data_IF_110510145200
#
_entry.id   IF_110510145200
#
_cell.length_a   1.000
_cell.length_b   1.000
_cell.length_c   1.000
_cell.angle_alpha   90.00
_cell.angle_beta   90.00
_cell.angle_gamma   90.00
#
_symmetry.space_group_name_H-M   'P 1'
#
loop_
_entity.id
_entity.type
_entity.pdbx_description
1 polymer ?
#
# COMPACT_ATOMS: atom_id res chain seq x y z
N UNK A 1 6.92 24.28 12.80
CA UNK A 1 6.61 22.98 12.34
C UNK A 1 7.11 22.49 11.16
N UNK A 2 7.75 21.04 11.51
CA UNK A 2 8.70 20.13 10.33
C UNK A 2 7.66 20.06 9.16
N UNK A 3 8.24 20.77 8.24
CA UNK A 3 7.47 20.18 6.94
C UNK A 3 7.55 18.49 6.86
N UNK A 4 6.63 17.64 7.29
CA UNK A 4 6.17 16.67 7.08
C UNK A 4 6.45 16.22 5.40
N UNK A 5 7.63 15.47 4.89
CA UNK A 5 8.06 15.45 3.35
C UNK A 5 6.72 14.82 3.47
N UNK A 6 6.15 14.74 2.25
CA UNK A 6 5.72 13.76 1.46
C UNK A 6 6.00 12.51 1.43
N UNK A 7 5.53 11.33 1.65
CA UNK A 7 6.39 10.23 1.67
C UNK A 7 5.80 9.42 0.44
N UNK A 8 5.19 10.06 -0.47
CA UNK A 8 5.28 9.54 -1.53
C UNK A 8 4.68 10.57 -2.80
N UNK A 9 6.23 11.01 -4.00
CA UNK A 9 6.47 12.01 -4.64
C UNK A 9 5.09 12.33 -5.41
N UNK A 10 4.83 13.45 -5.81
CA UNK A 10 3.74 14.04 -6.69
C UNK A 10 3.53 13.31 -8.12
N UNK A 11 5.04 13.30 -8.43
CA UNK A 11 5.21 12.56 -9.72
C UNK A 11 4.45 10.67 -9.39
N UNK A 12 4.88 10.26 -8.41
CA UNK A 12 4.38 8.64 -8.14
C UNK A 12 2.82 9.11 -7.87
N UNK A 13 2.39 10.01 -7.23
CA UNK A 13 0.80 10.58 -6.71
C UNK A 13 0.02 10.16 -7.93
N UNK A 14 0.46 11.20 -9.00
CA UNK A 14 0.62 11.08 -10.29
C UNK A 14 0.20 9.82 -11.09
N UNK A 15 1.24 9.28 -10.85
CA UNK A 15 1.19 7.78 -12.05
C UNK A 15 0.50 6.29 -10.61
N UNK A 16 0.19 6.30 -9.68
CA UNK A 16 -0.52 5.90 -8.91
C UNK A 16 -2.46 6.23 -9.18
N UNK A 17 -2.80 7.82 -9.17
CA UNK A 17 -3.92 7.57 -9.68
C UNK A 17 -4.26 7.39 -11.00
N UNK A 18 -3.23 7.08 -11.99
CA UNK A 18 -3.62 6.86 -13.22
C UNK A 18 -3.97 5.39 -13.40
N UNK A 19 -2.63 4.59 -12.98
CA UNK A 19 -3.54 3.44 -12.97
C UNK A 19 -4.44 2.55 -11.80
N UNK A 20 -4.30 3.46 -10.70
CA UNK A 20 -6.14 3.29 -10.01
C UNK A 20 -7.19 3.86 -10.70
N UNK A 21 -7.24 4.64 -11.73
CA UNK A 21 -8.31 4.98 -12.85
C UNK A 21 -8.25 3.96 -13.94
N UNK A 22 -7.22 3.59 -14.44
CA UNK A 22 -7.75 2.04 -15.20
C UNK A 22 -7.96 0.99 -14.21
N UNK A 23 -7.58 0.97 -13.29
CA UNK A 23 -8.23 -0.57 -12.11
C UNK A 23 -10.21 -0.49 -11.63
N UNK A 24 -10.41 0.90 -12.14
CA UNK A 24 -12.24 1.23 -11.72
C UNK A 24 -12.70 0.46 -12.57
N UNK A 25 -12.77 -0.49 -14.30
CA UNK A 25 -13.05 -1.08 -15.02
C UNK A 25 -12.92 -2.61 -14.52
N UNK A 26 -11.83 -2.82 -13.55
CA UNK A 26 -11.38 -4.08 -13.16
C UNK A 26 -12.49 -4.79 -12.12
N UNK A 27 -12.90 -6.23 -11.98
CA UNK A 27 -13.46 -6.24 -11.05
C UNK A 27 -12.93 -6.06 -9.56
N UNK A 28 -13.43 -5.99 -8.80
CA UNK A 28 -13.08 -6.07 -7.60
C UNK A 28 -12.86 -4.75 -6.65
N UNK A 29 -12.12 -4.50 -5.64
CA UNK A 29 -12.09 -3.32 -4.44
C UNK A 29 -10.92 -3.15 -5.00
N UNK A 30 -10.26 -1.85 -3.93
CA UNK A 30 -9.24 -1.38 -3.85
C UNK A 30 -8.65 -1.31 -2.48
N UNK A 31 -7.55 -2.01 -1.92
CA UNK A 31 -6.98 -2.05 -1.07
C UNK A 31 -5.32 -0.99 -1.03
N UNK A 32 -4.91 -0.67 0.18
CA UNK A 32 -3.86 0.27 0.51
C UNK A 32 -3.30 -0.41 1.81
N UNK A 33 -2.21 -0.95 1.85
CA UNK A 33 -1.95 -1.78 3.04
C UNK A 33 -0.25 -0.71 3.22
N UNK A 34 -0.52 -0.53 4.49
CA UNK A 34 0.60 1.07 5.01
C UNK A 34 -0.18 2.21 4.44
N UNK A 35 -0.91 2.68 5.55
CA UNK A 35 -1.89 4.06 4.91
C UNK A 35 -1.25 5.18 5.95
N UNK A 36 -0.48 4.81 6.95
CA UNK A 36 -0.10 5.70 7.56
C UNK A 36 -1.13 7.11 8.01
N UNK A 37 -0.38 8.30 7.51
CA UNK A 37 -1.56 9.72 7.49
C UNK A 37 -2.72 9.50 6.30
N UNK A 38 -3.19 8.46 5.81
CA UNK A 38 -3.87 8.83 4.61
C UNK A 38 -3.79 9.66 3.30
N UNK A 39 -2.94 9.90 3.00
CA UNK A 39 -2.63 11.13 2.41
C UNK A 39 -3.19 10.51 0.87
N UNK A 40 -2.42 9.60 0.45
CA UNK A 40 -3.17 8.81 -0.67
C UNK A 40 -4.69 7.67 -0.82
N UNK A 41 -4.77 7.39 0.51
CA UNK A 41 -5.87 7.13 0.85
C UNK A 41 -7.35 7.61 0.37
N UNK A 42 -6.96 9.25 0.70
CA UNK A 42 -8.13 10.30 0.63
C UNK A 42 -7.71 10.13 -1.11
N UNK A 43 -6.99 10.77 -1.60
CA UNK A 43 -7.31 10.74 -3.03
C UNK A 43 -7.60 9.56 -3.89
N UNK A 44 -7.10 8.19 -3.49
CA UNK A 44 -7.92 6.78 -3.86
C UNK A 44 -9.40 6.64 -4.30
N UNK A 45 -10.02 7.34 -2.03
CA UNK A 45 -11.17 7.29 -2.16
C UNK A 45 -12.06 8.43 -2.92
N UNK A 46 -11.39 9.55 -3.21
CA UNK A 46 -12.35 10.98 -4.03
C UNK A 46 -12.05 10.00 -5.53
N UNK A 47 -11.20 9.38 -6.00
CA UNK A 47 -11.36 8.67 -7.07
C UNK A 47 -12.20 7.56 -7.28
N UNK A 48 -12.63 6.52 -6.46
CA UNK A 48 -13.73 5.79 -6.21
C UNK A 48 -15.05 6.81 -6.20
N UNK A 49 -15.00 7.61 -5.27
CA UNK A 49 -16.59 8.55 -5.43
C UNK A 49 -16.88 9.12 -7.04
N UNK A 50 -15.64 9.74 -7.14
CA UNK A 50 -15.73 10.22 -8.44
C UNK A 50 -16.15 9.66 -9.91
N UNK A 51 -16.08 7.97 -9.60
CA UNK A 51 -16.19 7.25 -10.75
C UNK A 51 -17.41 7.02 -10.73
N UNK A 52 -18.41 7.08 -9.43
CA UNK A 52 -19.24 6.29 -9.51
C UNK A 52 -19.67 4.96 -9.48
N UNK A 53 -18.76 4.09 -9.58
CA UNK A 53 -18.32 2.68 -9.19
C UNK A 53 -18.85 2.23 -8.41
N UNK A 54 -19.18 0.99 -7.76
CA UNK A 54 -19.91 0.02 -6.88
C UNK A 54 -18.14 -0.51 -6.14
N UNK A 55 -17.08 0.24 -5.85
CA UNK A 55 -16.22 -0.24 -5.27
C UNK A 55 -15.96 0.75 -3.46
N UNK A 56 -14.79 -0.42 -3.18
CA UNK A 56 -15.23 0.32 -1.63
C UNK A 56 -13.61 0.00 -1.62
N UNK A 57 -13.11 1.30 -0.87
CA UNK A 57 -11.78 1.17 0.15
C UNK A 57 -11.22 0.71 1.20
N UNK A 58 -10.44 -0.31 1.55
CA UNK A 58 -9.82 -1.12 2.35
C UNK A 58 -8.60 -0.77 3.15
N UNK A 59 -8.49 -0.68 3.95
CA UNK A 59 -6.92 0.41 4.47
C UNK A 59 -6.67 -0.51 5.73
N UNK A 60 -5.46 -1.37 5.39
CA UNK A 60 -4.76 -1.63 6.59
C UNK A 60 -3.37 -1.38 7.35
N UNK A 61 -3.33 -1.09 8.27
CA UNK A 61 -1.91 -0.38 8.68
C UNK A 61 -1.85 -1.03 10.69
N UNK A 62 -1.10 -0.67 11.32
CA UNK A 62 -0.92 -1.36 12.07
C UNK A 62 -1.49 -0.24 13.48
N UNK A 63 -1.00 0.94 12.70
CA UNK A 63 -2.00 2.28 13.76
C UNK A 63 -0.71 2.19 15.23
N UNK A 64 0.31 1.44 15.13
CA UNK A 64 1.40 1.21 15.87
C UNK A 64 2.82 1.68 15.62
N UNK A 65 2.91 1.79 14.70
CA UNK A 65 4.39 2.70 13.73
C UNK A 65 5.03 1.01 12.74
N UNK A 66 5.73 0.97 12.14
CA UNK A 66 6.56 0.07 11.67
C UNK A 66 6.77 -0.93 12.47
N UNK A 67 7.14 -2.09 11.93
CA UNK A 67 7.89 -3.56 12.67
C UNK A 67 9.39 -3.03 12.78
N UNK A 68 9.66 -4.39 13.48
CA UNK A 68 11.17 -4.61 13.88
C UNK A 68 11.41 -4.49 12.42
N UNK A 69 12.58 -3.98 11.91
CA UNK A 69 13.41 -4.80 10.65
C UNK A 69 13.85 -5.61 10.28
N UNK A 70 14.27 -6.78 9.56
CA UNK A 70 15.32 -7.74 9.21
C UNK A 70 16.02 -7.68 8.98
N UNK A 71 17.23 -8.75 8.89
CA UNK A 71 18.00 -8.74 7.97
C UNK A 71 18.31 -8.26 6.42
N UNK A 72 17.09 -8.26 5.82
CA UNK A 72 16.42 -7.86 4.83
C UNK A 72 16.54 -6.57 4.77
N UNK A 73 16.50 -5.93 5.79
CA UNK A 73 16.10 -4.33 5.72
C UNK A 73 17.70 -4.03 5.71
N UNK A 74 18.56 -4.07 5.99
CA UNK A 74 20.18 -3.55 6.47
C UNK A 74 20.30 -2.82 5.49
N UNK A 75 20.35 -1.87 5.52
CA UNK A 75 21.00 -0.57 4.37
C UNK A 75 21.48 0.79 5.11
N UNK A 76 22.25 1.51 4.12
CA UNK A 76 22.92 2.78 4.43
C UNK A 76 22.18 3.50 5.24
N UNK A 77 21.12 3.80 5.97
CA UNK A 77 20.07 4.53 6.53
C UNK A 77 19.82 3.89 7.91
N UNK A 78 20.99 2.93 8.15
CA UNK A 78 21.13 2.67 9.92
C UNK A 78 19.67 2.47 10.72
N UNK A 79 19.76 3.18 11.61
CA UNK A 79 19.03 3.46 12.66
C UNK A 79 17.65 4.24 12.08
N UNK A 80 17.41 4.74 10.68
CA UNK A 80 15.95 5.56 10.10
C UNK A 80 15.16 4.38 9.79
N UNK A 81 13.92 4.31 10.36
CA UNK A 81 12.83 3.80 10.43
C UNK A 81 12.53 2.62 10.76
N UNK A 82 12.91 2.86 12.18
CA UNK A 82 12.95 2.20 13.64
C UNK A 82 11.53 1.29 13.35
N UNK A 83 11.23 0.35 14.42
CA UNK A 83 10.36 -0.13 15.05
C UNK A 83 9.54 1.39 15.87
N UNK A 84 7.96 1.08 15.60
CA UNK A 84 7.21 2.08 16.36
C UNK A 84 7.46 3.80 15.82
N UNK A 85 8.18 3.93 14.39
CA UNK A 85 8.42 5.04 13.57
C UNK A 85 7.15 4.80 12.48
N UNK A 86 7.12 6.26 12.13
CA UNK A 86 5.64 6.43 11.54
C UNK A 86 4.37 6.00 12.27
N UNK A 87 4.25 6.48 13.55
CA UNK A 87 2.68 6.30 14.29
C UNK A 87 2.09 7.23 13.86
N UNK A 88 0.67 6.78 13.81
CA UNK A 88 -0.35 7.40 13.66
C UNK A 88 -1.52 6.49 13.92
N UNK A 89 -2.55 7.63 14.76
CA UNK A 89 -3.99 6.60 15.61
C UNK A 89 -4.36 6.33 14.22
N UNK A 90 -5.21 5.20 14.38
CA UNK A 90 -6.54 5.29 13.66
C UNK A 90 -7.86 6.41 13.83
N UNK A 91 -7.42 6.72 14.46
CA UNK A 91 -8.57 7.99 15.15
C UNK A 91 -8.39 9.16 14.27
N UNK A 92 -7.08 9.54 13.94
CA UNK A 92 -6.51 10.52 13.45
C UNK A 92 -6.96 10.21 11.84
N UNK A 93 -6.63 8.97 11.11
CA UNK A 93 -7.40 9.06 9.60
C UNK A 93 -8.81 8.92 9.57
N UNK A 94 -9.28 8.59 10.50
CA UNK A 94 -10.73 8.56 10.54
C UNK A 94 -11.30 10.18 10.67
N UNK A 95 -10.87 10.96 11.25
CA UNK A 95 -11.13 12.11 11.43
C UNK A 95 -10.87 12.83 10.28
N UNK A 96 -9.67 12.31 9.52
CA UNK A 96 -9.26 13.38 8.12
C UNK A 96 -10.36 13.04 7.40
N UNK A 97 -10.82 12.10 7.01
CA UNK A 97 -11.95 11.45 6.12
C UNK A 97 -12.82 12.21 6.21
N UNK A 98 -13.65 12.27 7.67
CA UNK A 98 -14.86 13.07 8.32
C UNK A 98 -14.21 14.64 8.14
N UNK A 99 -13.17 15.00 7.84
CA UNK A 99 -13.23 16.37 7.56
C UNK A 99 -12.94 16.96 6.18
N UNK A 100 -12.88 15.87 5.22
CA UNK A 100 -13.05 16.30 3.57
C UNK A 100 -14.66 15.82 3.28
N UNK A 101 -15.40 15.24 3.86
CA UNK A 101 -16.41 14.59 3.54
C UNK A 101 -16.63 13.42 2.57
N UNK A 102 -15.48 12.50 2.82
CA UNK A 102 -15.39 11.45 1.52
C UNK A 102 -16.21 10.50 2.37
N UNK A 103 -16.27 9.05 1.91
CA UNK A 103 -16.66 8.02 2.59
C UNK A 103 -15.67 7.91 3.34
N UNK A 104 -16.32 6.96 4.71
CA UNK A 104 -15.31 6.40 5.50
C UNK A 104 -14.86 4.66 4.87
N UNK A 105 -13.56 4.65 4.46
CA UNK A 105 -13.04 3.19 4.02
C UNK A 105 -13.00 1.94 4.89
N UNK A 106 -13.34 1.35 4.65
CA UNK A 106 -13.22 -0.42 5.43
C UNK A 106 -12.15 -0.41 5.88
N UNK A 107 -11.48 0.06 7.74
CA UNK A 107 -10.42 0.05 7.93
C UNK A 107 -10.45 -0.54 9.15
N UNK A 108 -9.18 -2.19 9.14
CA UNK A 108 -8.57 -3.03 9.54
C UNK A 108 -7.03 -2.30 10.18
N UNK A 109 -7.37 -2.56 11.55
CA UNK A 109 -6.50 -2.31 12.35
C UNK A 109 -5.65 -3.44 12.95
N UNK A 110 -4.29 -3.87 12.44
CA UNK A 110 -3.27 -4.86 12.94
C UNK A 110 -2.26 -5.00 12.03
N UNK A 111 -1.13 -5.82 12.05
CA UNK A 111 0.23 -5.93 11.80
C UNK A 111 -0.56 -6.92 10.34
N UNK A 112 -0.18 -6.72 9.25
CA UNK A 112 -0.12 -7.33 7.94
C UNK A 112 -0.16 -8.84 8.28
N UNK A 113 1.02 -9.56 8.96
CA UNK A 113 1.08 -10.99 9.55
C UNK A 113 -0.10 -11.42 9.82
N UNK A 114 -0.71 -10.66 11.13
CA UNK A 114 -1.87 -10.82 11.73
C UNK A 114 -2.99 -10.67 10.85
N UNK A 115 -3.57 -10.43 9.54
CA UNK A 115 -4.40 -10.49 9.11
C UNK A 115 -4.97 -11.83 8.86
N UNK A 116 -6.42 -11.93 8.21
CA UNK A 116 -6.59 -13.50 8.25
C UNK A 116 -7.38 -13.04 6.27
N UNK A 117 -6.88 -13.56 5.13
CA UNK A 117 -6.95 -13.27 3.78
C UNK A 117 -8.94 -13.83 3.63
N UNK A 118 -9.37 -14.54 4.27
CA UNK A 118 -10.24 -14.88 4.52
C UNK A 118 -11.60 -14.06 4.71
N UNK A 119 -11.18 -13.28 5.96
CA UNK A 119 -12.29 -12.35 6.28
C UNK A 119 -12.00 -10.85 6.95
N UNK A 120 -10.45 -10.85 6.59
CA UNK A 120 -9.93 -9.57 6.82
C UNK A 120 -9.96 -8.59 5.15
N UNK A 121 -9.70 -9.28 4.04
CA UNK A 121 -9.57 -8.86 2.80
C UNK A 121 -10.70 -9.41 2.11
N UNK A 122 -11.31 -8.29 0.48
CA UNK A 122 -12.07 -8.13 0.29
C UNK A 122 -11.90 -9.54 -0.98
N UNK A 123 -13.19 -10.09 -1.24
CA UNK A 123 -13.22 -11.42 -2.00
C UNK A 123 -12.33 -11.09 -3.34
N UNK A 124 -12.38 -10.14 -4.24
CA UNK A 124 -11.45 -9.71 -5.20
C UNK A 124 -11.24 -8.37 -5.09
N UNK A 125 -9.90 -8.44 -5.92
CA UNK A 125 -8.74 -6.78 -5.61
C UNK A 125 -8.23 -6.50 -7.21
N UNK A 126 -8.63 -5.60 -7.35
CA UNK A 126 -8.68 -4.75 -8.57
C UNK A 126 -7.27 -3.81 -8.78
N UNK A 127 -7.24 -3.14 -7.50
CA UNK A 127 -5.84 -2.16 -7.15
C UNK A 127 -5.72 -2.61 -5.76
N UNK A 128 -3.89 -2.96 -6.06
CA UNK A 128 -3.43 -2.55 -4.67
C UNK A 128 -2.73 -2.01 -4.43
N UNK A 129 -2.26 -0.78 -3.12
CA UNK A 129 -1.27 -0.04 -2.96
C UNK A 129 -0.54 -0.89 -1.87
N UNK A 130 0.92 -1.26 -2.12
CA UNK A 130 1.72 -1.45 -0.66
C UNK A 130 2.76 -0.96 -0.16
N UNK A 131 2.89 -0.19 0.50
CA UNK A 131 3.65 0.90 1.17
C UNK A 131 3.71 0.36 2.65
N UNK A 132 4.64 -0.87 2.83
CA UNK A 132 4.43 -0.97 3.74
C UNK A 132 6.25 -1.28 4.94
N UNK A 133 6.89 -0.23 4.07
CA UNK A 133 8.57 0.14 3.92
C UNK A 133 9.33 -0.96 4.19
N UNK A 134 8.72 -1.85 4.90
CA UNK A 134 9.92 -3.08 4.97
C UNK A 134 10.07 -4.23 4.36
N UNK A 135 11.16 -5.08 4.45
CA UNK A 135 10.71 -6.69 3.53
C UNK A 135 9.36 -7.34 3.98
N UNK A 136 9.51 -7.54 5.75
CA UNK A 136 8.69 -8.18 5.84
C UNK A 136 7.33 -8.10 5.61
N UNK A 137 6.60 -6.80 5.81
CA UNK A 137 5.72 -6.23 5.49
C UNK A 137 5.07 -6.16 4.21
N UNK A 138 6.25 -5.98 3.63
CA UNK A 138 6.29 -5.88 1.71
C UNK A 138 5.81 -7.71 1.49
N UNK A 139 6.23 -8.48 1.58
CA UNK A 139 6.30 -10.15 1.43
C UNK A 139 5.17 -10.36 1.83
N UNK A 140 4.68 -9.67 3.39
CA UNK A 140 3.58 -10.04 3.49
C UNK A 140 2.17 -10.02 3.04
N UNK A 141 2.41 -9.04 2.34
CA UNK A 141 1.27 -7.68 1.24
C UNK A 141 1.08 -8.58 0.18
N UNK A 142 2.40 -8.67 -0.66
CA UNK A 142 2.13 -9.31 -1.54
C UNK A 142 1.69 -11.12 -1.60
N UNK A 143 1.81 -11.58 -0.30
CA UNK A 143 1.29 -13.32 -0.43
C UNK A 143 -0.17 -13.33 0.20
N UNK A 144 -0.72 -11.87 0.69
CA UNK A 144 -2.59 -11.72 1.00
C UNK A 144 -3.21 -11.33 -0.15
N UNK A 145 -2.46 -10.31 -0.94
CA UNK A 145 -3.35 -9.53 -2.05
C UNK A 145 -3.19 -10.48 -3.13
N UNK A 146 -2.29 -11.31 -3.41
CA UNK A 146 -1.97 -12.37 -4.79
C UNK A 146 -2.69 -13.04 -5.14
N UNK A 147 -3.34 -13.88 -4.02
CA UNK A 147 -4.80 -15.11 -4.59
C UNK A 147 -5.84 -14.26 -4.55
N UNK A 148 -6.01 -13.03 -4.36
CA UNK A 148 -7.39 -12.14 -4.52
C UNK A 148 -7.31 -11.32 -5.82
N UNK A 149 -6.02 -10.67 -6.42
CA UNK A 149 -6.06 -10.23 -7.49
C UNK A 149 -6.85 -10.77 -8.77
N UNK A 150 -7.78 -10.08 -9.32
CA UNK A 150 -8.34 -10.51 -10.15
C UNK A 150 -7.77 -10.47 -11.21
N UNK A 151 -7.83 -10.78 -12.49
CA UNK A 151 -7.35 -10.90 -13.85
C UNK A 151 -7.20 -8.88 -14.23
N UNK A 152 -6.36 -8.64 -15.03
CA UNK A 152 -5.89 -7.52 -14.88
C UNK A 152 -5.88 -6.58 -13.92
N UNK A 153 -5.94 -6.70 -12.83
CA UNK A 153 -5.88 -6.02 -11.27
C UNK A 153 -3.83 -5.99 -11.43
N UNK A 154 -4.09 -4.41 -10.89
CA UNK A 154 -2.84 -4.13 -10.84
C UNK A 154 -2.37 -4.09 -8.84
N UNK A 155 -1.30 -4.66 -8.78
CA UNK A 155 -0.49 -4.13 -7.43
C UNK A 155 0.82 -2.99 -7.20
N UNK A 156 0.97 -2.24 -6.86
CA UNK A 156 1.96 -0.89 -6.60
C UNK A 156 2.82 -1.43 -5.68
N UNK A 157 4.28 -1.17 -5.58
CA UNK A 157 5.26 -1.72 -4.32
C UNK A 157 5.66 -0.22 -4.13
N UNK A 158 6.01 0.39 -3.12
CA UNK A 158 6.54 2.08 -3.25
C UNK A 158 7.41 1.26 -2.60
N UNK A 159 8.70 2.44 -2.66
CA UNK A 159 10.38 2.71 -2.27
C UNK A 159 11.17 1.15 -2.76
N UNK A 160 10.20 0.86 -3.80
CA UNK A 160 11.52 -0.60 -4.82
C UNK A 160 12.86 0.44 -5.06
N UNK A 161 13.05 1.50 -5.52
CA UNK A 161 14.17 1.58 -6.28
C UNK A 161 14.60 2.54 -4.93
N UNK A 162 14.55 2.73 -3.57
CA UNK A 162 14.86 3.70 -2.38
C UNK A 162 15.89 3.05 -1.88
N UNK A 163 16.76 3.68 -1.96
CA UNK A 163 18.24 2.73 -1.19
C UNK A 163 18.18 2.72 0.37
N UNK A 164 17.61 4.02 0.94
CA UNK A 164 17.52 3.67 2.73
C UNK A 164 16.60 2.10 2.97
N UNK A 165 15.75 1.80 2.21
CA UNK A 165 14.64 1.05 1.85
C UNK A 165 14.88 -0.25 1.44
N UNK A 166 15.57 -1.52 1.07
CA UNK A 166 16.47 -1.96 0.52
C UNK A 166 15.10 -3.36 0.32
N UNK A 167 14.61 -3.44 1.94
CA UNK A 167 13.42 -4.38 1.88
C UNK A 167 12.60 -4.78 0.93
N UNK A 168 11.90 -3.76 0.28
CA UNK A 168 10.83 -3.93 -0.84
C UNK A 168 11.36 -4.53 -2.02
N UNK A 169 12.55 -4.14 -2.56
CA UNK A 169 12.86 -4.48 -3.53
C UNK A 169 13.39 -6.13 -3.53
N UNK A 170 14.01 -6.47 -2.38
CA UNK A 170 13.94 -7.74 -2.29
C UNK A 170 12.82 -8.68 -1.87
N UNK A 171 11.80 -8.17 -1.78
CA UNK A 171 10.69 -8.95 -1.17
C UNK A 171 10.00 -9.21 -2.70
N UNK A 172 10.06 -8.03 -3.61
CA UNK A 172 9.05 -8.02 -4.98
C UNK A 172 10.42 -8.76 -5.71
N UNK A 173 11.71 -8.67 -5.78
CA UNK A 173 12.33 -9.81 -6.43
C UNK A 173 11.77 -11.26 -6.17
N UNK A 174 12.05 -11.62 -4.88
CA UNK A 174 11.55 -12.72 -4.41
C UNK A 174 10.20 -13.13 -4.76
N UNK A 175 9.19 -12.45 -5.03
CA UNK A 175 7.97 -12.75 -5.54
C UNK A 175 7.78 -12.76 -6.39
N UNK A 176 8.31 -12.24 -7.74
CA UNK A 176 8.62 -12.20 -8.79
C UNK A 176 9.47 -13.55 -9.87
N UNK A 177 10.23 -14.07 -8.96
CA UNK A 177 11.36 -15.19 -8.87
C UNK A 177 10.40 -16.27 -8.88
N UNK A 178 9.23 -16.42 -7.74
CA UNK A 178 8.33 -17.31 -7.22
C UNK A 178 6.79 -17.55 -8.40
N UNK A 179 6.75 -16.38 -9.29
CA UNK A 179 5.68 -15.65 -9.73
C UNK A 179 5.55 -15.62 -11.29
N UNK A 180 6.50 -16.04 -12.26
CA UNK A 180 7.01 -16.32 -13.46
C UNK A 180 5.76 -15.08 -14.72
N UNK A 181 4.75 -15.49 -14.08
CA UNK A 181 3.16 -14.83 -14.79
C UNK A 181 3.02 -13.77 -14.94
N UNK A 182 3.74 -13.26 -13.65
CA UNK A 182 3.44 -11.34 -13.46
C UNK A 182 4.77 -10.41 -13.73
N UNK A 183 4.55 -9.40 -14.23
CA UNK A 183 5.33 -8.32 -15.01
C UNK A 183 5.55 -7.55 -14.41
N UNK A 184 6.98 -7.03 -14.39
CA UNK A 184 6.83 -5.82 -13.48
C UNK A 184 7.45 -4.69 -14.56
N UNK A 185 7.10 -3.43 -14.23
CA UNK A 185 7.31 -2.16 -14.61
C UNK A 185 7.92 -1.70 -13.85
N UNK A 186 8.94 -0.23 -13.75
CA UNK A 186 9.17 0.70 -12.41
C UNK A 186 9.10 2.29 -13.05
N UNK A 187 8.64 2.82 -12.26
CA UNK A 187 8.29 3.97 -12.19
C UNK A 187 8.93 4.90 -11.08
N UNK A 188 10.02 5.47 -10.98
CA UNK A 188 10.66 6.11 -9.67
C UNK A 188 11.04 4.79 -8.89
N UNK A 189 10.02 5.18 -7.59
CA UNK A 189 10.82 4.22 -6.42
C UNK A 189 9.37 2.79 -6.74
N UNK A 190 8.30 3.59 -7.31
CA UNK A 190 7.28 2.24 -7.33
C UNK A 190 7.30 0.81 -8.59
N UNK A 191 7.05 0.32 -7.82
CA UNK A 191 7.26 -1.29 -8.89
C UNK A 191 6.00 -1.76 -9.22
N UNK A 192 5.45 -1.59 -10.42
CA UNK A 192 4.09 -1.98 -11.17
C UNK A 192 4.34 -3.07 -11.18
N UNK A 193 2.97 -4.21 -11.14
CA UNK A 193 3.23 -5.62 -10.94
C UNK A 193 1.52 -5.90 -11.40
N UNK A 194 1.82 -6.86 -12.72
CA UNK A 194 0.16 -6.83 -12.86
C UNK A 194 0.70 -8.14 -14.33
#
# INVERSE_FOLDING_TARGET
MKDFLKQVSDQETKKLLELATLALETEGDFVELGCYRGDTSLLLEKLIENSKKSKKLWLYDSFAGLPEKTKEDASVAGDEFKASELFVSKREVVERFKKTGLKLPVIKKNFFENLNPETDLPEKIAFAFLDGDLYSSIKTSLSLVTPKLSDRGIMLVHDYNNPKLPGPARAVDEFLNKNPNFRLNLFETLAIIS
#
